data_IF_271370927567
#
_entry.id   IF_271370927567
#
_cell.length_a   1.000
_cell.length_b   1.000
_cell.length_c   1.000
_cell.angle_alpha   90.00
_cell.angle_beta   90.00
_cell.angle_gamma   90.00
#
_symmetry.space_group_name_H-M   'P 1'
#
loop_
_entity.id
_entity.type
_entity.pdbx_description
1 polymer ?
#
# COMPACT_ATOMS: atom_id res chain seq x y z
N UNK A 1 -8.89 -9.19 -13.41
CA UNK A 1 -8.75 -9.93 -12.39
C UNK A 1 -9.01 -11.06 -12.53
N UNK A 2 -10.01 -11.90 -12.98
CA UNK A 2 -9.98 -13.37 -13.51
C UNK A 2 -9.10 -14.26 -14.11
N UNK A 3 -8.19 -13.53 -14.78
CA UNK A 3 -7.04 -13.66 -15.51
C UNK A 3 -5.97 -14.22 -14.66
N UNK A 4 -5.56 -12.98 -13.84
CA UNK A 4 -4.51 -12.75 -12.84
C UNK A 4 -4.95 -14.08 -11.66
N UNK A 5 -6.05 -13.72 -11.31
CA UNK A 5 -6.01 -14.39 -10.39
C UNK A 5 -6.30 -16.46 -10.66
N UNK A 6 -6.40 -17.12 -12.07
CA UNK A 6 -6.22 -18.03 -12.45
C UNK A 6 -4.56 -18.40 -12.60
N UNK A 7 -3.86 -17.58 -13.34
CA UNK A 7 -2.82 -17.36 -13.38
C UNK A 7 -1.76 -17.87 -12.31
N UNK A 8 -2.20 -16.90 -11.55
CA UNK A 8 -1.59 -17.17 -9.52
C UNK A 8 -1.25 -18.43 -9.50
N UNK A 9 -2.66 -18.80 -8.99
CA UNK A 9 -3.41 -20.17 -8.76
C UNK A 9 -2.46 -20.87 -9.43
N UNK A 10 -2.53 -20.77 -10.55
CA UNK A 10 -0.99 -21.84 -11.45
C UNK A 10 0.00 -22.37 -11.03
N UNK A 11 0.68 -20.94 -10.82
CA UNK A 11 2.36 -20.93 -10.39
C UNK A 11 2.16 -20.69 -9.02
N UNK A 12 1.09 -20.88 -8.45
CA UNK A 12 1.32 -21.11 -6.67
C UNK A 12 1.83 -18.91 -6.21
N UNK A 13 1.29 -18.36 -7.06
CA UNK A 13 2.07 -16.82 -6.71
C UNK A 13 0.78 -16.48 -5.77
N UNK A 14 1.65 -15.81 -4.73
CA UNK A 14 0.76 -14.61 -3.86
C UNK A 14 0.40 -13.32 -4.92
N UNK A 15 -1.04 -12.88 -4.47
CA UNK A 15 -1.74 -12.00 -5.50
C UNK A 15 -1.04 -10.77 -4.94
N UNK A 16 -0.41 -10.26 -4.95
CA UNK A 16 0.27 -8.75 -4.16
C UNK A 16 -0.77 -7.83 -5.14
N UNK A 17 -0.83 -6.17 -4.49
CA UNK A 17 -1.32 -4.85 -4.92
C UNK A 17 -0.24 -3.94 -3.97
N UNK A 18 0.33 -3.30 -4.60
CA UNK A 18 1.45 -2.37 -4.57
C UNK A 18 1.15 -1.01 -4.83
N UNK A 19 1.01 -0.27 -4.36
CA UNK A 19 0.72 1.39 -4.59
C UNK A 19 1.80 2.33 -3.22
N UNK A 20 2.50 3.94 -4.17
CA UNK A 20 2.69 4.37 -3.30
C UNK A 20 1.77 5.57 -2.47
N UNK A 21 1.86 6.01 -2.22
CA UNK A 21 1.25 7.33 -0.96
C UNK A 21 2.25 8.35 -0.36
N UNK A 22 1.95 9.45 0.19
CA UNK A 22 2.52 10.89 0.62
C UNK A 22 1.47 10.96 1.68
N UNK A 23 2.47 11.60 2.58
CA UNK A 23 2.01 12.39 3.35
C UNK A 23 2.72 13.60 4.08
N UNK A 24 2.14 14.82 4.76
CA UNK A 24 3.00 16.06 4.85
C UNK A 24 2.80 16.14 6.50
N UNK A 25 4.06 17.38 6.97
CA UNK A 25 3.43 17.74 8.24
C UNK A 25 2.24 18.31 8.35
N UNK A 26 1.90 19.06 7.16
CA UNK A 26 0.00 19.51 7.20
C UNK A 26 -1.05 18.83 7.77
N UNK A 27 -1.68 19.12 8.89
CA UNK A 27 -2.54 18.28 9.64
C UNK A 27 -3.80 17.77 8.37
N UNK A 28 -3.78 16.76 8.41
CA UNK A 28 -5.27 16.16 7.63
C UNK A 28 -6.27 16.19 7.98
N UNK A 29 -7.29 17.71 8.11
CA UNK A 29 -8.43 17.81 9.11
C UNK A 29 -9.40 17.22 8.68
N UNK A 30 -10.00 16.74 9.85
CA UNK A 30 -11.37 15.46 9.59
C UNK A 30 -12.13 15.69 11.27
N UNK A 31 -13.46 15.68 10.98
CA UNK A 31 -14.72 15.75 11.73
C UNK A 31 -13.65 15.26 12.92
N UNK A 32 -14.34 15.89 14.37
CA UNK A 32 -13.69 15.12 15.58
C UNK A 32 -14.78 15.42 16.62
N UNK A 33 -15.54 14.63 17.60
CA UNK A 33 -15.90 15.04 18.66
C UNK A 33 -15.32 16.07 19.63
N UNK A 34 -16.31 16.98 19.90
CA UNK A 34 -16.10 18.30 21.32
C UNK A 34 -16.98 18.58 21.86
N UNK A 35 -16.68 18.79 22.99
CA UNK A 35 -18.02 19.59 23.90
C UNK A 35 -19.11 20.34 23.11
N UNK A 36 -20.04 20.34 23.98
CA UNK A 36 -21.13 20.95 23.04
C UNK A 36 -20.82 22.22 23.18
N UNK A 37 -20.71 22.88 21.65
CA UNK A 37 -20.43 24.86 21.88
C UNK A 37 -19.09 24.95 21.94
N UNK A 38 -17.93 23.99 21.98
CA UNK A 38 -16.67 24.07 21.32
C UNK A 38 -16.32 23.72 20.17
N UNK A 39 -15.49 24.47 19.23
CA UNK A 39 -15.04 24.09 18.50
C UNK A 39 -13.85 23.78 18.52
N UNK A 40 -13.21 22.32 17.94
CA UNK A 40 -11.69 22.06 18.33
C UNK A 40 -10.86 22.81 17.57
N UNK A 41 -9.87 23.04 17.87
CA UNK A 41 -9.06 24.14 17.30
C UNK A 41 -7.47 23.12 17.23
N UNK A 42 -7.56 22.92 15.99
CA UNK A 42 -5.60 22.65 15.33
C UNK A 42 -4.68 23.61 15.54
N UNK A 43 -3.68 23.28 15.98
CA UNK A 43 -2.69 24.04 16.57
C UNK A 43 -1.49 23.52 15.62
N UNK A 44 -0.66 23.76 14.53
CA UNK A 44 0.29 23.06 14.27
C UNK A 44 1.62 24.37 13.53
N UNK A 45 2.49 24.07 13.68
CA UNK A 45 3.57 24.46 12.84
C UNK A 45 3.55 24.46 11.09
N UNK A 46 4.26 25.53 10.24
CA UNK A 46 3.79 25.53 9.14
C UNK A 46 5.16 24.64 8.89
N UNK A 47 5.27 23.89 8.13
CA UNK A 47 6.00 23.13 7.52
C UNK A 47 6.09 21.89 6.61
N UNK A 48 6.81 21.90 5.27
CA UNK A 48 6.17 21.35 4.12
C UNK A 48 6.68 20.27 3.74
N UNK A 49 7.59 19.93 5.11
CA UNK A 49 8.57 18.81 5.17
C UNK A 49 7.15 17.21 4.46
N UNK A 50 7.96 16.49 3.63
CA UNK A 50 7.02 15.05 3.23
C UNK A 50 7.88 13.80 3.54
N UNK A 51 6.83 12.59 3.64
CA UNK A 51 7.62 11.28 3.69
C UNK A 51 6.17 10.84 2.52
N UNK A 52 7.10 10.13 1.76
CA UNK A 52 6.53 8.87 0.90
C UNK A 52 6.69 7.07 1.37
N UNK A 53 5.34 6.84 1.37
CA UNK A 53 5.16 5.66 1.59
C UNK A 53 5.04 4.57 0.52
N UNK A 54 5.63 3.50 0.60
CA UNK A 54 5.21 2.47 -0.73
C UNK A 54 4.69 1.11 0.39
N UNK A 55 3.75 0.47 0.16
CA UNK A 55 3.32 -0.72 0.22
C UNK A 55 2.94 -1.98 -0.58
N UNK A 56 2.85 -2.91 -0.34
CA UNK A 56 2.10 -4.14 -0.59
C UNK A 56 1.33 -4.77 0.44
N UNK A 57 -0.06 -5.40 -0.05
CA UNK A 57 -0.65 -6.47 0.39
C UNK A 57 -0.76 -7.33 -0.63
N UNK A 58 -0.13 -8.87 0.16
CA UNK A 58 -0.55 -9.58 -0.74
C UNK A 58 -1.28 -10.75 -0.16
N UNK A 59 -2.13 -11.81 -0.93
CA UNK A 59 -3.40 -12.58 -0.13
C UNK A 59 -2.53 -13.57 -0.88
N UNK A 60 -2.57 -14.97 -0.22
CA UNK A 60 -2.37 -16.24 -0.60
C UNK A 60 -3.65 -16.62 -1.98
N UNK A 61 -3.44 -17.40 -2.88
CA UNK A 61 -3.96 -17.51 -4.08
C UNK A 61 -5.51 -18.20 -4.09
N UNK A 62 -5.12 -18.93 -2.61
CA UNK A 62 -6.20 -19.81 -2.32
C UNK A 62 -7.31 -18.75 -1.39
N UNK A 63 -6.94 -17.84 -0.83
CA UNK A 63 -7.49 -17.32 -0.01
C UNK A 63 -6.83 -17.38 1.64
N UNK A 64 -6.66 -18.28 1.76
CA UNK A 64 -6.30 -18.18 3.46
C UNK A 64 -5.22 -17.77 3.81
N UNK A 65 -4.81 -16.65 3.78
CA UNK A 65 -3.71 -15.98 4.65
C UNK A 65 -3.88 -14.75 3.51
N UNK A 66 -3.45 -13.49 4.45
CA UNK A 66 -2.49 -11.88 3.85
C UNK A 66 -1.62 -11.11 4.65
N UNK A 67 -0.50 -10.83 4.10
CA UNK A 67 0.17 -10.01 4.77
C UNK A 67 0.82 -8.35 3.98
N UNK A 68 0.98 -8.05 4.51
CA UNK A 68 1.52 -6.72 4.33
C UNK A 68 3.30 -6.27 4.44
N UNK A 69 4.01 -5.43 3.57
CA UNK A 69 5.10 -5.26 3.44
C UNK A 69 5.16 -3.59 3.45
N UNK A 70 5.64 -2.80 4.00
CA UNK A 70 5.38 -1.30 3.85
C UNK A 70 7.10 -1.03 4.06
N UNK A 71 7.28 0.36 3.07
CA UNK A 71 8.46 0.99 3.41
C UNK A 71 8.27 2.78 3.49
N UNK A 72 8.54 3.24 4.26
CA UNK A 72 8.70 4.95 4.53
C UNK A 72 10.01 5.39 4.01
N UNK A 73 10.23 6.77 3.04
CA UNK A 73 11.08 7.77 2.66
C UNK A 73 11.32 9.12 2.79
N UNK A 74 12.09 9.53 2.94
CA UNK A 74 11.96 10.98 2.69
C UNK A 74 12.03 11.19 1.14
N UNK A 75 11.15 12.85 0.69
CA UNK A 75 11.02 12.20 -0.92
C UNK A 75 10.14 11.81 -1.82
N UNK A 76 10.23 11.39 -2.79
CA UNK A 76 9.21 10.65 -3.48
C UNK A 76 9.76 9.48 -4.27
N UNK A 77 9.11 8.30 -4.27
CA UNK A 77 9.70 7.01 -4.87
C UNK A 77 9.73 7.27 -6.84
N UNK A 78 10.97 6.98 -6.58
CA UNK A 78 11.33 7.19 -8.37
C UNK A 78 11.66 5.38 -8.60
N UNK A 79 12.27 5.60 -9.99
CA UNK A 79 12.38 3.85 -10.62
C UNK A 79 13.65 3.04 -9.69
N UNK A 80 14.31 3.53 -9.43
CA UNK A 80 15.46 3.01 -8.40
C UNK A 80 15.23 2.83 -6.63
N UNK A 81 14.30 3.34 -6.26
CA UNK A 81 13.77 3.21 -4.87
C UNK A 81 12.53 2.28 -4.86
N UNK A 82 11.75 2.29 -6.21
CA UNK A 82 10.86 1.13 -6.32
C UNK A 82 11.75 -0.21 -6.62
N UNK A 83 12.46 -0.67 -7.27
CA UNK A 83 13.29 -0.99 -7.25
C UNK A 83 13.91 -2.38 -6.09
N UNK A 84 14.74 -0.67 -5.36
CA UNK A 84 14.81 -1.33 -3.87
C UNK A 84 13.84 -1.84 -2.97
N UNK A 85 12.66 -1.27 -2.66
CA UNK A 85 11.11 -2.09 -1.94
C UNK A 85 10.74 -3.42 -2.63
N UNK A 86 11.22 -3.24 -3.85
CA UNK A 86 10.48 -4.87 -4.73
C UNK A 86 12.04 -5.83 -4.17
N UNK A 87 12.84 -5.30 -3.98
CA UNK A 87 14.44 -6.27 -3.74
C UNK A 87 14.22 -6.94 -2.11
N UNK A 88 13.75 -5.72 -1.39
CA UNK A 88 13.14 -6.19 -0.30
C UNK A 88 12.35 -6.96 -0.04
N UNK A 89 10.99 -6.42 -0.67
CA UNK A 89 10.20 -7.79 -0.94
C UNK A 89 10.31 -9.09 -0.93
N UNK A 90 10.81 -9.34 -2.08
CA UNK A 90 11.65 -10.23 -2.72
C UNK A 90 12.52 -10.76 -1.36
N UNK A 91 12.82 -10.56 -0.24
CA UNK A 91 13.48 -11.20 0.66
C UNK A 91 12.55 -11.40 1.77
N UNK A 92 11.50 -10.55 1.71
CA UNK A 92 10.81 -10.91 2.67
C UNK A 92 9.84 -12.26 2.32
N UNK A 93 9.93 -12.21 0.68
CA UNK A 93 9.08 -13.34 0.52
C UNK A 93 9.81 -14.83 0.22
N UNK A 94 11.10 -14.76 0.12
CA UNK A 94 11.93 -15.56 -0.03
C UNK A 94 12.06 -16.75 -1.55
N UNK A 95 11.69 -17.65 -1.25
CA UNK A 95 11.52 -18.60 -2.48
C UNK A 95 10.01 -18.11 -3.33
N UNK A 96 9.12 -17.39 -2.31
CA UNK A 96 7.61 -17.28 -3.00
C UNK A 96 7.09 -16.50 -4.15
N UNK A 97 6.66 -17.38 -5.09
CA UNK A 97 6.20 -15.93 -6.60
C UNK A 97 4.83 -15.17 -6.21
N UNK A 98 5.11 -14.24 -6.79
CA UNK A 98 4.40 -12.96 -7.10
C UNK A 98 3.98 -12.94 -7.85
N UNK A 99 2.15 -12.55 -8.17
CA UNK A 99 1.48 -11.89 -9.33
C UNK A 99 1.56 -9.97 -8.50
N UNK A 100 2.55 -9.03 -8.93
CA UNK A 100 2.55 -7.82 -8.64
C UNK A 100 1.21 -7.36 -9.39
N UNK A 101 0.33 -6.63 -8.74
CA UNK A 101 -0.90 -5.57 -9.52
C UNK A 101 -0.36 -4.32 -9.12
N UNK A 102 -0.15 -3.35 -9.79
CA UNK A 102 0.03 -2.01 -9.92
C UNK A 102 -0.69 -0.92 -10.67
N UNK A 103 -0.33 0.30 -10.67
CA UNK A 103 -1.01 1.28 -11.41
C UNK A 103 0.36 1.13 -12.70
N UNK A 104 0.06 2.92 -13.24
CA UNK A 104 0.41 2.75 -14.81
C UNK A 104 1.90 3.89 -14.72
N UNK A 105 2.04 4.43 -13.35
CA UNK A 105 3.01 5.14 -13.24
C UNK A 105 4.09 5.57 -14.41
N UNK A 106 4.54 6.46 -14.63
CA UNK A 106 5.87 6.95 -15.11
C UNK A 106 6.95 5.91 -14.55
N UNK A 107 7.44 5.97 -13.41
CA UNK A 107 8.38 5.20 -12.77
C UNK A 107 7.89 3.73 -13.15
N UNK A 108 7.33 3.09 -13.01
CA UNK A 108 6.52 1.44 -13.34
C UNK A 108 6.79 1.09 -14.74
N UNK A 109 6.78 2.40 -15.53
CA UNK A 109 7.25 1.65 -16.96
C UNK A 109 8.45 2.52 -17.78
N UNK A 110 9.67 2.57 -16.96
CA UNK A 110 10.65 3.16 -17.44
C UNK A 110 11.48 1.85 -18.15
N UNK A 111 12.94 2.43 -18.77
CA UNK A 111 13.23 1.33 -19.37
C UNK A 111 14.19 -0.08 -18.38
N UNK A 112 14.76 0.72 -17.37
CA UNK A 112 15.19 0.31 -16.42
C UNK A 112 14.27 -0.93 -15.78
N UNK A 113 13.11 -0.01 -15.00
CA UNK A 113 12.64 -0.83 -14.32
C UNK A 113 11.77 -2.32 -15.35
N UNK A 114 11.68 -2.09 -16.97
CA UNK A 114 11.24 -3.29 -17.54
C UNK A 114 12.30 -4.02 -17.59
N UNK A 115 13.68 -3.53 -18.03
CA UNK A 115 14.77 -4.62 -17.47
C UNK A 115 14.91 -5.40 -16.41
N UNK A 116 14.73 -4.77 -15.59
CA UNK A 116 14.54 -5.27 -14.30
C UNK A 116 13.74 -6.58 -13.68
N UNK A 117 12.36 -5.94 -14.23
CA UNK A 117 11.39 -7.09 -14.18
C UNK A 117 11.47 -8.01 -15.13
N UNK A 118 11.83 -8.01 -16.28
CA UNK A 118 12.36 -9.01 -17.13
C UNK A 118 13.16 -10.16 -16.53
N UNK A 119 14.21 -9.18 -15.81
CA UNK A 119 15.17 -10.43 -15.30
C UNK A 119 14.73 -11.30 -14.02
N UNK A 120 13.62 -10.67 -13.42
CA UNK A 120 12.99 -11.00 -11.79
C UNK A 120 11.91 -12.57 -12.10
N UNK A 121 12.01 -12.59 -13.51
CA UNK A 121 10.22 -13.30 -14.05
C UNK A 121 10.61 -15.07 -13.52
N UNK A 122 11.14 -15.63 -12.70
CA UNK A 122 11.67 -16.49 -11.90
C UNK A 122 10.60 -16.69 -10.55
N UNK A 123 10.70 -15.59 -10.08
CA UNK A 123 9.87 -15.16 -9.01
C UNK A 123 8.06 -14.54 -9.24
N UNK A 124 8.61 -12.85 -10.12
CA UNK A 124 7.92 -11.88 -10.35
C UNK A 124 7.17 -11.86 -11.84
N UNK A 125 5.96 -11.64 -11.72
CA UNK A 125 5.15 -11.50 -12.76
C UNK A 125 4.40 -10.45 -12.38
N UNK A 126 4.10 -8.98 -13.17
CA UNK A 126 3.90 -7.65 -13.18
C UNK A 126 2.48 -7.69 -14.15
N UNK A 127 1.45 -7.35 -13.43
CA UNK A 127 0.21 -6.90 -14.27
C UNK A 127 -0.32 -5.86 -14.45
N UNK A 128 -0.91 -4.94 -15.20
CA UNK A 128 -1.39 -3.54 -14.47
C UNK A 128 -2.84 -3.61 -14.10
N UNK A 129 -3.01 -2.57 -13.42
CA UNK A 129 -4.41 -2.29 -12.97
C UNK A 129 -4.80 -1.86 -14.46
N UNK A 130 -6.60 -1.57 -14.77
CA UNK A 130 -6.90 -1.03 -16.12
C UNK A 130 -6.85 0.30 -15.32
N UNK A 131 -6.60 1.45 -16.82
CA UNK A 131 -6.55 3.04 -16.40
C UNK A 131 -8.08 2.93 -15.79
N UNK A 132 -8.24 4.07 -14.79
CA UNK A 132 -8.90 4.90 -13.86
C UNK A 132 -9.86 3.67 -13.18
N UNK A 133 -9.33 2.60 -12.76
CA UNK A 133 -9.86 1.57 -12.21
C UNK A 133 -9.10 1.78 -10.58
N UNK A 134 -9.06 2.53 -9.77
CA UNK A 134 -8.50 3.05 -8.93
C UNK A 134 -9.07 2.27 -7.51
N UNK A 135 -10.26 2.32 -7.82
CA UNK A 135 -11.47 1.71 -6.80
C UNK A 135 -11.07 -0.16 -6.74
N UNK A 136 -10.55 -0.72 -7.26
CA UNK A 136 -9.93 -1.98 -7.77
C UNK A 136 -9.03 -2.24 -6.73
N UNK A 137 -8.32 -1.16 -6.50
CA UNK A 137 -6.74 -1.01 -5.31
C UNK A 137 -6.95 -0.96 -3.87
N UNK A 138 -6.88 -2.29 -3.39
CA UNK A 138 -7.37 -2.38 -1.84
C UNK A 138 -6.25 -2.01 -0.96
N UNK A 139 -4.96 -1.43 -1.45
CA UNK A 139 -3.94 -0.50 -0.86
C UNK A 139 -4.69 1.32 -1.20
N UNK A 140 -5.52 1.31 -1.76
CA UNK A 140 -5.98 2.43 -1.60
C UNK A 140 -6.66 2.73 -0.28
N UNK A 141 -7.46 1.77 -0.25
CA UNK A 141 -8.04 1.83 1.26
C UNK A 141 -7.26 1.82 2.48
N UNK A 142 -6.00 0.86 2.56
CA UNK A 142 -4.90 1.09 3.69
C UNK A 142 -4.76 2.49 4.02
N UNK A 143 -4.44 3.31 2.97
CA UNK A 143 -3.99 4.93 2.54
C UNK A 143 -5.16 5.47 3.08
N UNK A 144 -6.45 5.11 3.13
CA UNK A 144 -8.05 5.88 3.81
C UNK A 144 -7.92 5.81 5.10
N UNK A 145 -8.09 4.07 5.79
CA UNK A 145 -7.76 3.74 6.57
C UNK A 145 -6.58 4.64 7.44
N UNK A 146 -5.60 4.36 7.40
CA UNK A 146 -4.32 5.31 7.73
C UNK A 146 -4.54 6.67 8.23
N UNK A 147 -4.88 7.76 7.06
CA UNK A 147 -5.15 9.06 6.86
C UNK A 147 -6.62 9.38 7.68
N UNK A 148 -7.18 8.71 8.01
CA UNK A 148 -8.67 8.62 8.55
C UNK A 148 -7.91 8.31 10.04
N UNK A 149 -7.68 7.27 10.51
CA UNK A 149 -7.50 6.84 12.01
C UNK A 149 -5.44 7.70 12.53
N UNK A 150 -4.72 7.19 12.13
CA UNK A 150 -3.59 7.61 12.90
C UNK A 150 -3.08 9.10 12.29
N UNK A 151 -3.47 9.50 11.59
CA UNK A 151 -2.65 11.08 10.53
C UNK A 151 -3.55 11.95 10.63
N UNK A 152 -5.18 11.17 11.03
CA UNK A 152 -6.52 12.17 11.03
C UNK A 152 -6.18 13.67 12.31
N UNK A 153 -6.32 14.87 11.95
CA UNK A 153 -6.06 15.80 12.75
C UNK A 153 -5.01 15.92 13.65
N UNK A 154 -3.86 14.63 13.40
CA UNK A 154 -2.38 14.64 13.66
C UNK A 154 -1.62 16.20 13.80
N UNK A 155 -0.75 16.91 14.28
CA UNK A 155 -0.34 17.84 14.57
C UNK A 155 1.05 17.98 14.61
N UNK A 156 2.36 16.91 14.31
CA UNK A 156 3.36 16.74 14.75
C UNK A 156 4.05 17.77 14.35
N UNK A 157 5.26 17.82 15.17
CA UNK A 157 6.22 18.97 15.29
C UNK A 157 7.30 18.52 14.25
N UNK A 158 7.57 17.15 14.14
CA UNK A 158 8.28 16.42 13.46
C UNK A 158 8.21 15.78 12.50
N UNK A 159 8.99 15.67 10.77
CA UNK A 159 8.90 14.62 10.30
C UNK A 159 8.66 12.87 10.90
N UNK A 160 9.76 12.84 11.45
CA UNK A 160 10.08 11.36 12.28
C UNK A 160 8.73 10.87 13.52
N UNK A 161 8.28 12.17 13.92
CA UNK A 161 6.92 11.78 14.54
C UNK A 161 5.93 11.66 13.94
N UNK A 162 5.79 12.10 12.70
CA UNK A 162 4.41 11.90 12.02
C UNK A 162 4.62 10.31 11.38
N UNK A 163 6.18 9.77 11.12
CA UNK A 163 6.67 8.32 10.50
C UNK A 163 6.12 7.78 11.30
N UNK A 164 6.28 7.91 12.62
CA UNK A 164 5.66 6.80 14.08
C UNK A 164 4.40 6.42 13.83
N UNK A 165 3.50 7.07 13.94
CA UNK A 165 2.47 7.34 13.90
C UNK A 165 1.38 6.60 12.36
N UNK A 166 2.75 6.97 11.43
CA UNK A 166 2.14 5.82 10.65
C UNK A 166 2.86 4.74 10.32
N UNK A 167 3.66 4.54 10.85
CA UNK A 167 4.51 3.40 11.29
C UNK A 167 3.37 2.44 12.39
N UNK A 168 3.06 2.58 12.96
CA UNK A 168 1.91 2.19 14.15
C UNK A 168 0.84 1.77 13.19
N UNK A 169 0.36 2.76 12.61
CA UNK A 169 -0.92 2.19 11.77
C UNK A 169 -1.00 1.09 11.06
N UNK A 170 0.18 1.15 9.78
CA UNK A 170 0.58 0.31 8.77
C UNK A 170 0.93 -1.25 9.61
N UNK A 171 1.63 -1.15 10.83
CA UNK A 171 1.64 -2.54 11.18
C UNK A 171 0.28 -2.76 12.36
N UNK A 172 -0.33 -1.96 12.71
CA UNK A 172 -2.14 -2.22 12.90
C UNK A 172 -3.17 -2.90 11.90
N UNK A 173 -2.97 -2.44 10.43
CA UNK A 173 -3.00 -3.09 9.36
C UNK A 173 -2.50 -4.25 9.11
N UNK A 174 -1.23 -4.16 9.10
CA UNK A 174 -0.67 -5.43 8.39
C UNK A 174 -0.66 -6.58 9.16
N UNK A 175 -0.63 -6.13 10.48
CA UNK A 175 -0.97 -7.66 11.80
C UNK A 175 -2.43 -8.14 11.53
N UNK A 176 -3.57 -6.93 10.78
CA UNK A 176 -5.09 -7.91 10.48
C UNK A 176 -5.37 -8.50 9.58
N UNK A 177 -5.04 -9.37 9.28
CA UNK A 177 -5.12 -10.33 7.70
C UNK A 177 -6.72 -10.64 7.07
N UNK A 178 -7.59 -10.31 8.42
CA UNK A 178 -8.97 -10.13 8.39
C UNK A 178 -9.22 -8.79 7.61
N UNK A 179 -8.81 -7.80 8.11
CA UNK A 179 -8.70 -6.46 7.75
C UNK A 179 -8.52 -6.39 6.19
N UNK A 180 -7.00 -7.07 6.26
CA UNK A 180 -6.58 -7.01 4.57
C UNK A 180 -7.41 -7.73 3.58
N UNK A 181 -8.14 -8.67 3.92
CA UNK A 181 -9.41 -9.13 3.36
C UNK A 181 -10.72 -8.62 3.04
N UNK A 182 -10.79 -7.40 4.35
CA UNK A 182 -11.89 -6.77 4.25
C UNK A 182 -11.80 -5.77 2.90
N UNK A 183 -10.79 -5.20 3.02
CA UNK A 183 -10.33 -3.95 1.83
C UNK A 183 -10.39 -4.61 0.33
N UNK A 184 -9.63 -6.28 0.37
CA UNK A 184 -10.03 -6.48 -0.88
C UNK A 184 -11.32 -6.81 -1.47
N UNK A 185 -12.39 -6.97 -0.46
CA UNK A 185 -13.98 -7.64 -0.78
C UNK A 185 -14.62 -6.04 -0.90
N UNK A 186 -14.34 -4.75 0.19
CA UNK A 186 -14.60 -3.37 -0.78
C UNK A 186 -14.49 -3.16 -2.15
N UNK A 187 -13.21 -3.73 -2.87
CA UNK A 187 -13.10 -3.37 -4.20
C UNK A 187 -13.68 -4.39 -4.79
N UNK A 188 -14.66 -5.08 -4.33
CA UNK A 188 -15.55 -6.47 -5.09
C UNK A 188 -14.84 -7.47 -5.28
N UNK A 189 -13.62 -8.01 -4.99
CA UNK A 189 -12.95 -8.73 -5.30
C UNK A 189 -13.25 -10.22 -4.15
N UNK A 190 -12.71 -11.27 -4.60
CA UNK A 190 -12.55 -12.28 -3.91
C UNK A 190 -11.73 -13.21 -4.26
N UNK A 191 -10.82 -13.82 -3.60
CA UNK A 191 -9.97 -15.09 -3.64
C UNK A 191 -10.76 -16.34 -3.52
N UNK A 192 -11.75 -16.51 -2.53
CA UNK A 192 -12.00 -17.58 -2.74
C UNK A 192 -13.02 -18.09 -3.72
N UNK A 193 -13.32 -19.32 -4.37
CA UNK A 193 -14.10 -20.00 -5.03
C UNK A 193 -15.83 -19.61 -4.28
N UNK A 194 -16.80 -18.77 -5.11
CA UNK A 194 -17.89 -19.27 -4.68
C UNK A 194 -18.81 -20.28 -4.66
N UNK A 195 -18.39 -21.51 -3.82
CA UNK A 195 -19.20 -22.69 -3.72
C UNK A 195 -20.49 -23.00 -4.56
#
# INVERSE_FOLDING_TARGET
>A
MARSKKNARRRKAWICFQDESGFSLLPSVRATWAPKGETPVLTHHFNWKRLSMSAAVGFAPDGSDAWMVFNMRPGSYNQDSIIEYLEDLHTHLGDDKVTLIWDGLPSHRSKVMKEWIAAQRHWLVVEKLPAYDHDLNPIELVWANLKASELANLCPDTIEEAAGYADDGLNRIGSDSDMCFAFLRHCGLSLRHKC
#
